data_IF_515438853305
#
_entry.id   IF_515438853305
#
_cell.length_a   1.000
_cell.length_b   1.000
_cell.length_c   1.000
_cell.angle_alpha   90.00
_cell.angle_beta   90.00
_cell.angle_gamma   90.00
#
_symmetry.space_group_name_H-M   'P 1'
#
loop_
_entity.id
_entity.type
_entity.pdbx_description
1 polymer ?
#
# COMPACT_ATOMS: atom_id res chain seq x y z
N UNK A 1 -11.11 -13.21 -3.04
CA UNK A 1 -10.71 -11.86 -2.08
C UNK A 1 -10.40 -10.34 -3.21
N UNK A 2 -11.06 -8.97 -2.69
CA UNK A 2 -11.20 -7.86 -3.74
C UNK A 2 -9.94 -7.62 -3.36
N UNK A 3 -9.31 -6.64 -4.58
CA UNK A 3 -8.23 -5.75 -3.94
C UNK A 3 -8.40 -4.28 -4.57
N UNK A 4 -8.00 -3.42 -3.18
CA UNK A 4 -7.62 -2.15 -3.61
C UNK A 4 -6.08 -1.54 -4.16
N UNK A 5 -5.90 -0.61 -5.26
CA UNK A 5 -4.47 -0.24 -5.34
C UNK A 5 -4.31 1.02 -5.36
N UNK A 6 -3.79 1.76 -4.35
CA UNK A 6 -3.91 3.20 -4.23
C UNK A 6 -2.87 3.99 -4.79
N UNK A 7 -3.15 4.16 -5.93
CA UNK A 7 -2.13 5.37 -7.16
C UNK A 7 -2.58 6.68 -7.06
N UNK A 8 -2.94 7.16 -5.76
CA UNK A 8 -3.48 8.70 -5.84
C UNK A 8 -2.25 9.77 -5.30
N UNK A 9 -0.90 8.93 -4.92
CA UNK A 9 0.15 9.97 -4.57
C UNK A 9 0.51 11.24 -5.26
N UNK A 10 1.01 12.14 -5.16
CA UNK A 10 1.78 13.31 -5.94
C UNK A 10 2.99 13.10 -6.38
N UNK A 11 3.76 11.69 -5.66
CA UNK A 11 5.17 11.49 -6.36
C UNK A 11 5.90 12.75 -5.94
N UNK A 12 5.81 13.74 -4.89
CA UNK A 12 6.88 14.98 -4.51
C UNK A 12 7.95 14.49 -4.26
N UNK A 13 8.23 13.96 -3.73
CA UNK A 13 9.72 12.98 -3.47
C UNK A 13 10.35 12.89 -4.50
N UNK A 14 9.73 12.16 -5.46
CA UNK A 14 10.45 11.90 -7.28
C UNK A 14 11.04 12.96 -7.51
N UNK A 15 10.64 14.25 -7.33
CA UNK A 15 11.24 15.65 -7.92
C UNK A 15 10.19 15.95 -9.33
N UNK A 16 11.42 16.45 -10.29
CA UNK A 16 10.96 16.53 -11.49
C UNK A 16 10.59 15.67 -12.33
N UNK A 17 11.09 14.23 -11.73
CA UNK A 17 10.38 13.05 -12.91
C UNK A 17 8.54 13.05 -12.64
N UNK A 18 8.29 13.64 -12.16
CA UNK A 18 6.97 13.58 -11.88
C UNK A 18 6.26 14.61 -11.95
N UNK A 19 6.30 15.59 -12.48
CA UNK A 19 5.74 16.89 -12.87
C UNK A 19 4.91 16.36 -14.12
N UNK A 20 5.60 15.80 -14.88
CA UNK A 20 4.42 15.32 -16.32
C UNK A 20 3.43 14.27 -16.42
N UNK A 21 3.83 13.12 -15.07
CA UNK A 21 3.54 11.59 -15.06
C UNK A 21 3.43 11.14 -13.75
N UNK A 22 2.24 10.26 -13.36
CA UNK A 22 2.13 9.87 -12.43
C UNK A 22 3.38 8.78 -11.50
N UNK A 23 4.11 8.83 -10.88
CA UNK A 23 4.85 8.48 -10.45
C UNK A 23 4.80 6.86 -10.78
N UNK A 24 3.15 5.92 -10.64
CA UNK A 24 3.09 4.67 -10.76
C UNK A 24 3.50 4.51 -12.16
N UNK A 25 3.55 5.59 -12.91
CA UNK A 25 3.51 4.82 -14.27
C UNK A 25 5.35 5.17 -14.86
N UNK A 26 6.22 5.73 -13.71
CA UNK A 26 7.48 5.50 -13.80
C UNK A 26 8.32 3.88 -14.06
N UNK A 27 8.75 3.87 -15.45
CA UNK A 27 9.66 2.61 -15.15
C UNK A 27 10.60 2.18 -14.19
N UNK A 28 9.97 1.42 -13.85
CA UNK A 28 11.09 0.53 -12.68
C UNK A 28 11.61 -1.03 -13.74
N UNK A 29 12.82 -0.45 -14.33
CA UNK A 29 13.54 -1.59 -15.00
C UNK A 29 12.94 -1.63 -16.66
N UNK A 30 11.96 -2.61 -17.10
CA UNK A 30 11.69 -2.35 -17.95
C UNK A 30 9.86 -2.89 -18.29
N UNK A 31 9.40 -2.10 -17.08
CA UNK A 31 7.75 -2.04 -17.04
C UNK A 31 7.32 -0.83 -16.12
N UNK A 32 6.55 -0.27 -15.99
CA UNK A 32 5.79 0.61 -15.33
C UNK A 32 5.38 0.25 -13.67
N UNK A 33 5.83 1.24 -12.97
CA UNK A 33 6.06 0.64 -11.27
C UNK A 33 4.96 -0.22 -10.75
N UNK A 34 3.44 0.29 -11.31
CA UNK A 34 2.18 -0.34 -11.13
C UNK A 34 2.12 -1.90 -11.34
N UNK A 35 2.77 -1.94 -12.22
CA UNK A 35 3.08 -3.77 -12.58
C UNK A 35 3.39 -4.66 -11.19
N UNK A 36 4.18 -4.08 -10.56
CA UNK A 36 5.04 -4.73 -9.21
C UNK A 36 3.24 -5.28 -8.45
N UNK A 37 2.75 -3.99 -7.82
CA UNK A 37 1.04 -4.11 -6.44
C UNK A 37 0.39 -5.13 -7.22
N UNK A 38 0.02 -4.92 -8.73
CA UNK A 38 -0.56 -5.61 -9.27
C UNK A 38 -0.25 -6.82 -9.62
N UNK A 39 0.92 -7.39 -9.80
CA UNK A 39 1.13 -8.76 -10.02
C UNK A 39 1.11 -9.25 -8.70
N UNK A 40 1.44 -8.67 -7.45
CA UNK A 40 1.57 -9.15 -6.20
C UNK A 40 0.07 -9.41 -5.71
N UNK A 41 -1.38 -8.78 -5.81
CA UNK A 41 -2.95 -8.54 -6.30
C UNK A 41 -3.29 -10.17 -6.95
N UNK A 42 -2.37 -10.40 -7.96
CA UNK A 42 -2.60 -11.36 -9.22
C UNK A 42 -2.46 -12.51 -8.32
N UNK A 43 -1.26 -12.54 -7.49
CA UNK A 43 -0.44 -13.68 -6.84
C UNK A 43 -1.15 -14.00 -5.44
N UNK A 44 -1.78 -13.66 -5.00
CA UNK A 44 -3.20 -13.47 -4.03
C UNK A 44 -4.15 -13.82 -4.57
N UNK A 45 -4.29 -14.01 -5.83
CA UNK A 45 -5.74 -14.80 -6.67
C UNK A 45 -6.70 -13.61 -6.25
N UNK A 46 -6.52 -12.71 -6.21
CA UNK A 46 -7.28 -11.13 -6.39
C UNK A 46 -7.67 -10.85 -8.03
N UNK A 47 -9.16 -11.07 -8.10
CA UNK A 47 -9.85 -10.72 -9.66
C UNK A 47 -10.19 -9.25 -9.72
N UNK A 48 -10.71 -9.04 -8.81
CA UNK A 48 -11.19 -7.62 -8.72
C UNK A 48 -10.32 -6.98 -7.71
N UNK A 49 -10.35 -5.30 -8.91
CA UNK A 49 -9.45 -4.72 -8.24
C UNK A 49 -9.74 -3.13 -8.35
N UNK A 50 -9.93 -2.61 -7.37
CA UNK A 50 -9.96 -1.12 -7.58
C UNK A 50 -9.29 -0.37 -7.72
N UNK A 51 -8.63 0.45 -8.50
CA UNK A 51 -7.89 1.31 -8.62
C UNK A 51 -7.80 2.39 -8.43
N UNK A 52 -7.40 3.33 -7.06
CA UNK A 52 -7.60 4.96 -7.29
C UNK A 52 -6.47 5.69 -7.17
N UNK A 53 -7.02 6.59 -8.37
CA UNK A 53 -5.88 7.40 -8.68
C UNK A 53 -6.50 9.37 -8.38
N UNK A 54 -5.50 9.72 -8.66
CA UNK A 54 -5.45 11.32 -8.58
C UNK A 54 -6.33 11.79 -9.80
N UNK A 55 -7.31 12.69 -9.75
CA UNK A 55 -8.08 12.97 -11.23
C UNK A 55 -6.82 13.80 -12.00
N UNK A 56 -5.74 14.05 -11.97
CA UNK A 56 -4.99 14.52 -12.92
C UNK A 56 -4.03 13.03 -14.07
N UNK A 57 -4.05 11.69 -13.56
CA UNK A 57 -3.63 11.05 -13.76
C UNK A 57 -4.38 9.92 -14.23
N UNK A 58 -5.96 9.85 -13.65
CA UNK A 58 -6.20 8.19 -13.54
C UNK A 58 -6.79 8.15 -15.48
N UNK A 59 -7.18 9.06 -16.13
CA UNK A 59 -6.80 8.79 -17.80
C UNK A 59 -5.26 7.97 -18.23
N UNK A 60 -4.70 7.77 -17.50
CA UNK A 60 -3.45 7.74 -18.02
C UNK A 60 -3.26 6.12 -17.84
N UNK A 61 -3.88 6.14 -16.34
CA UNK A 61 -4.09 4.20 -15.79
C UNK A 61 -5.50 3.49 -16.82
N UNK A 62 -6.23 4.43 -17.07
CA UNK A 62 -7.05 3.41 -17.66
C UNK A 62 -6.48 3.14 -18.93
N UNK A 63 -6.09 4.03 -20.10
CA UNK A 63 -4.87 4.07 -21.07
C UNK A 63 -4.28 2.58 -20.97
N UNK A 64 -3.75 2.71 -19.85
CA UNK A 64 -2.57 1.93 -19.58
C UNK A 64 -3.01 0.40 -19.20
N UNK A 65 -4.21 0.18 -18.14
CA UNK A 65 -4.35 -0.73 -17.87
C UNK A 65 -6.22 -1.86 -18.50
N UNK A 66 -6.75 -0.39 -19.29
CA UNK A 66 -7.90 -0.94 -19.59
C UNK A 66 -8.58 -2.01 -18.85
N UNK A 67 -9.61 -2.72 -19.34
CA UNK A 67 -10.25 -3.44 -18.14
C UNK A 67 -9.81 -4.17 -17.67
N UNK A 68 -8.44 -4.64 -17.85
CA UNK A 68 -7.87 -5.70 -16.52
C UNK A 68 -7.77 -7.19 -17.67
N UNK A 69 -8.75 -7.02 -18.36
CA UNK A 69 -8.71 -8.33 -19.26
C UNK A 69 -7.32 -9.32 -19.50
N UNK A 70 -6.27 -8.20 -20.36
CA UNK A 70 -5.14 -8.57 -20.61
C UNK A 70 -4.40 -8.91 -19.31
N UNK A 71 -4.71 -8.73 -18.13
CA UNK A 71 -4.38 -9.38 -16.75
C UNK A 71 -4.65 -10.20 -15.69
N UNK A 72 -6.28 -10.60 -16.57
CA UNK A 72 -7.00 -11.72 -16.02
C UNK A 72 -7.72 -11.45 -14.97
N UNK A 73 -7.94 -9.96 -14.93
CA UNK A 73 -8.74 -9.52 -13.36
C UNK A 73 -10.06 -8.45 -14.14
N UNK A 74 -10.12 -8.16 -13.01
CA UNK A 74 -11.53 -6.91 -13.57
C UNK A 74 -11.14 -5.72 -12.94
N UNK A 75 -10.67 -4.58 -13.79
CA UNK A 75 -10.65 -3.47 -12.99
C UNK A 75 -11.91 -2.34 -13.01
N UNK A 76 -11.56 -1.41 -11.59
CA UNK A 76 -12.86 -0.21 -11.77
C UNK A 76 -11.75 0.60 -11.18
N UNK A 77 -12.21 1.74 -11.26
CA UNK A 77 -11.49 3.13 -11.53
C UNK A 77 -12.16 4.11 -10.04
N UNK A 78 -11.21 4.48 -9.25
CA UNK A 78 -12.07 5.89 -8.89
C UNK A 78 -10.94 6.82 -8.37
N UNK A 79 -11.69 8.15 -8.78
CA UNK A 79 -10.77 9.83 -8.50
C UNK A 79 -10.73 9.69 -7.14
N UNK A 80 -9.49 10.16 -6.92
CA UNK A 80 -9.43 10.39 -5.47
C UNK A 80 -8.84 12.53 -5.73
N UNK A 81 -10.01 13.04 -5.43
CA UNK A 81 -9.77 14.78 -5.74
C UNK A 81 -9.02 15.61 -4.84
N UNK A 82 -7.78 14.71 -3.59
CA UNK A 82 -7.01 15.32 -2.84
C UNK A 82 -5.94 14.45 -2.41
N UNK A 83 -5.26 15.58 -1.43
CA UNK A 83 -4.22 14.77 -0.55
C UNK A 83 -4.16 14.42 0.84
N UNK A 84 -5.54 13.61 1.21
CA UNK A 84 -5.98 13.61 2.25
C UNK A 84 -5.78 12.24 2.93
N UNK A 85 -4.77 12.02 2.37
CA UNK A 85 -4.01 10.25 3.05
C UNK A 85 -4.01 8.76 2.74
N UNK A 86 -3.81 8.12 3.04
CA UNK A 86 -3.83 6.61 2.78
C UNK A 86 -5.25 6.42 3.07
N UNK A 87 -5.94 6.65 4.29
CA UNK A 87 -7.07 6.42 5.07
C UNK A 87 -8.34 7.06 4.25
N UNK A 88 -7.93 7.95 3.56
CA UNK A 88 -8.94 8.47 3.42
C UNK A 88 -9.48 8.16 1.69
N UNK A 89 -8.29 7.68 1.10
CA UNK A 89 -8.18 6.81 0.31
C UNK A 89 -8.77 5.98 0.28
N UNK A 90 -8.40 4.81 0.82
CA UNK A 90 -9.08 3.83 1.13
C UNK A 90 -10.87 3.46 1.54
N UNK A 91 -11.29 4.83 2.27
CA UNK A 91 -12.90 5.11 2.58
C UNK A 91 -13.32 5.34 1.09
N UNK A 92 -12.99 5.37 0.43
CA UNK A 92 -13.29 5.65 -1.75
C UNK A 92 -13.76 4.29 -1.91
N UNK A 93 -12.89 3.24 -1.29
CA UNK A 93 -13.05 1.89 -1.50
C UNK A 93 -14.56 1.23 -1.25
N UNK A 94 -15.48 1.82 -0.19
CA UNK A 94 -16.19 1.38 0.81
C UNK A 94 -17.32 0.70 -0.05
N UNK A 95 -17.86 1.09 -1.14
CA UNK A 95 -18.73 0.49 -2.20
C UNK A 95 -18.21 -0.19 -2.45
N UNK A 96 -17.22 -0.80 -2.75
CA UNK A 96 -16.84 -1.73 -3.84
C UNK A 96 -16.37 -2.98 -2.84
N UNK A 97 -15.92 -2.98 -1.93
CA UNK A 97 -15.52 -3.68 -1.15
C UNK A 97 -17.14 -4.13 -0.63
N UNK A 98 -16.92 -5.96 -0.33
CA UNK A 98 -18.38 -6.39 0.27
C UNK A 98 -18.02 -6.79 1.74
N UNK A 99 -18.18 -7.56 2.18
CA UNK A 99 -18.20 -8.19 3.70
C UNK A 99 -16.99 -8.81 4.17
N UNK A 100 -16.70 -9.62 3.12
CA UNK A 100 -15.38 -10.20 3.44
C UNK A 100 -13.94 -9.23 3.54
N UNK A 101 -12.92 -10.44 3.69
CA UNK A 101 -11.27 -9.60 3.58
C UNK A 101 -11.41 -9.16 2.39
N UNK A 102 -10.51 -7.93 2.33
CA UNK A 102 -10.08 -7.84 1.11
C UNK A 102 -8.34 -6.87 1.11
N UNK A 103 -7.47 -6.97 0.47
CA UNK A 103 -6.29 -6.95 0.12
C UNK A 103 -6.18 -5.08 0.02
N UNK A 104 -5.84 -4.30 0.73
CA UNK A 104 -4.84 -2.69 0.03
C UNK A 104 -3.54 -2.76 -0.04
N UNK A 105 -3.16 -2.46 -1.29
CA UNK A 105 -1.46 -2.26 -1.40
C UNK A 105 -1.34 -1.06 -2.12
N UNK A 106 -0.31 -0.56 -1.75
CA UNK A 106 0.09 1.14 -2.20
C UNK A 106 0.92 0.51 -3.72
N UNK A 107 0.93 1.53 -4.36
CA UNK A 107 1.25 1.08 -6.16
C UNK A 107 1.97 1.44 -6.48
N UNK A 108 3.32 1.80 -5.17
CA UNK A 108 4.70 2.10 -5.44
C UNK A 108 5.17 1.18 -4.44
N UNK A 109 5.06 0.08 -4.18
CA UNK A 109 5.26 -1.19 -3.60
C UNK A 109 6.16 -2.38 -4.19
N UNK A 110 7.29 -2.72 -3.97
CA UNK A 110 7.57 -3.95 -4.61
C UNK A 110 7.58 -5.11 -3.39
N UNK A 111 7.56 -6.00 -3.51
CA UNK A 111 7.48 -7.37 -2.98
C UNK A 111 8.27 -8.67 -3.68
N UNK A 112 9.71 -9.15 -3.16
CA UNK A 112 10.07 -10.04 -3.79
C UNK A 112 9.54 -11.38 -3.63
N UNK A 113 8.76 -11.87 -2.41
CA UNK A 113 7.80 -12.77 -2.02
C UNK A 113 6.65 -12.97 -2.11
N UNK A 114 5.65 -13.78 -2.34
CA UNK A 114 4.58 -14.22 -2.44
C UNK A 114 3.79 -13.54 -0.96
N UNK A 115 2.78 -12.64 -1.18
CA UNK A 115 2.24 -12.54 0.29
C UNK A 115 1.35 -12.86 0.66
N UNK A 116 1.53 -14.09 2.13
CA UNK A 116 0.73 -14.99 2.36
C UNK A 116 0.13 -14.25 3.55
N UNK A 117 -1.37 -14.43 3.47
CA UNK A 117 -2.34 -14.01 4.01
C UNK A 117 -2.50 -14.61 5.65
N UNK A 118 -2.63 -15.84 5.37
CA UNK A 118 -2.88 -17.04 6.11
C UNK A 118 -4.30 -17.02 6.95
N UNK A 119 -4.81 -17.28 7.85
CA UNK A 119 -6.71 -17.58 8.40
C UNK A 119 -6.09 -16.08 9.00
N UNK A 120 -7.77 -15.67 9.32
CA UNK A 120 -8.22 -14.55 9.81
C UNK A 120 -9.81 -14.72 10.38
N UNK A 121 -9.67 -14.20 11.22
CA UNK A 121 -11.21 -14.11 11.92
C UNK A 121 -12.16 -12.46 11.12
N UNK A 122 -13.32 -12.39 11.30
CA UNK A 122 -14.16 -11.30 11.47
C UNK A 122 -13.74 -10.03 12.12
N UNK A 123 -13.87 -8.86 11.51
CA UNK A 123 -13.15 -8.05 12.55
C UNK A 123 -11.61 -7.96 12.44
N UNK A 124 -10.40 -8.11 11.91
CA UNK A 124 -9.37 -8.54 11.91
C UNK A 124 -9.03 -7.68 11.09
N UNK A 125 -7.59 -7.45 11.45
CA UNK A 125 -6.94 -6.66 10.32
C UNK A 125 -5.42 -6.82 10.39
N UNK A 126 -4.80 -7.37 9.35
CA UNK A 126 -3.52 -7.78 9.18
C UNK A 126 -2.30 -6.35 8.47
N UNK A 127 -1.31 -6.08 9.24
CA UNK A 127 0.00 -5.68 8.27
C UNK A 127 0.98 -6.70 8.25
N UNK A 128 1.90 -6.01 7.23
CA UNK A 128 3.18 -6.85 7.04
C UNK A 128 4.21 -5.90 7.14
N UNK A 129 5.18 -6.68 7.80
CA UNK A 129 6.79 -6.37 8.59
C UNK A 129 7.55 -6.04 7.84
N UNK A 130 8.75 -5.09 7.92
CA UNK A 130 10.17 -5.56 7.22
C UNK A 130 11.25 -4.62 8.07
N UNK A 131 12.14 -4.93 8.11
CA UNK A 131 13.08 -4.24 8.88
C UNK A 131 14.20 -3.21 7.98
N UNK A 132 14.15 -2.05 8.23
CA UNK A 132 15.09 -1.04 7.49
C UNK A 132 16.11 -0.28 8.08
N UNK A 133 16.64 0.37 7.46
CA UNK A 133 18.43 0.89 8.33
C UNK A 133 17.58 2.33 8.27
N UNK A 134 16.50 2.68 7.87
CA UNK A 134 16.12 4.37 7.96
C UNK A 134 14.35 4.47 8.09
N UNK A 135 13.83 3.74 9.33
CA UNK A 135 12.59 3.40 9.89
C UNK A 135 12.11 5.06 9.99
N UNK A 136 12.30 6.14 10.08
CA UNK A 136 11.91 7.60 10.42
C UNK A 136 10.94 8.12 9.17
N UNK A 137 11.27 7.25 8.13
CA UNK A 137 10.31 7.52 7.24
C UNK A 137 8.90 7.32 6.83
N UNK A 138 8.63 6.17 7.68
CA UNK A 138 7.36 5.09 7.94
C UNK A 138 6.93 5.27 8.69
N UNK A 139 5.67 3.98 9.13
CA UNK A 139 4.58 3.89 10.07
C UNK A 139 5.96 3.21 10.84
N UNK A 140 6.45 3.16 12.07
CA UNK A 140 7.43 2.65 12.84
C UNK A 140 6.45 1.54 14.43
N UNK A 141 6.87 0.33 13.81
CA UNK A 141 6.05 -0.68 14.61
C UNK A 141 6.65 -1.21 16.10
N UNK A 142 6.42 -1.00 17.06
CA UNK A 142 7.13 -1.39 18.21
C UNK A 142 6.24 -3.02 18.47
N UNK A 143 6.72 -4.22 18.42
CA UNK A 143 6.57 -5.26 18.76
C UNK A 143 7.07 -5.82 19.87
N UNK A 144 6.21 -6.44 20.90
CA UNK A 144 6.48 -7.12 22.46
C UNK A 144 5.99 -8.20 22.57
N UNK A 145 6.32 -9.17 22.79
CA UNK A 145 5.97 -10.42 23.03
C UNK A 145 4.88 -10.99 21.81
N UNK A 146 5.51 -10.77 20.64
CA UNK A 146 5.15 -11.21 19.40
C UNK A 146 3.35 -10.42 19.44
N UNK A 147 3.53 -9.44 19.76
CA UNK A 147 2.09 -8.44 19.45
C UNK A 147 2.92 -7.18 19.45
N UNK A 148 1.94 -6.86 17.85
CA UNK A 148 1.83 -5.19 17.79
C UNK A 148 1.25 -4.60 19.11
N UNK A 149 2.40 -3.86 19.51
CA UNK A 149 1.96 -2.61 20.85
C UNK A 149 1.60 -1.14 20.14
N UNK A 150 2.38 -0.43 19.44
CA UNK A 150 1.68 0.53 19.07
C UNK A 150 2.58 0.68 17.20
N UNK A 151 2.08 1.89 17.06
CA UNK A 151 2.82 2.10 15.50
C UNK A 151 2.61 3.78 15.61
N UNK A 152 3.58 4.16 15.29
CA UNK A 152 4.60 5.89 15.52
C UNK A 152 4.92 5.86 13.76
N UNK A 153 4.04 7.28 13.45
CA UNK A 153 4.19 7.38 12.25
C UNK A 153 5.47 8.41 11.72
N UNK A 154 6.22 8.23 11.11
CA UNK A 154 7.77 8.80 10.67
C UNK A 154 7.97 9.44 11.88
N UNK A 155 8.44 9.10 13.18
CA UNK A 155 8.86 9.30 14.51
C UNK A 155 10.28 9.92 13.83
N UNK A 156 10.39 11.39 14.73
CA UNK A 156 12.32 11.85 14.87
C UNK A 156 12.68 10.72 15.48
N UNK A 157 12.54 9.81 16.61
CA UNK A 157 13.04 8.86 17.30
C UNK A 157 12.15 7.57 17.36
N UNK A 158 12.50 6.84 16.13
CA UNK A 158 12.17 5.43 16.11
C UNK A 158 12.69 4.32 17.28
N UNK A 159 11.58 3.83 18.11
CA UNK A 159 11.28 2.74 18.42
C UNK A 159 12.12 1.12 18.30
N UNK A 160 11.87 0.98 16.77
CA UNK A 160 12.56 0.03 15.94
C UNK A 160 13.00 0.22 15.24
N UNK A 161 13.51 -0.59 14.14
CA UNK A 161 13.83 -0.95 12.83
C UNK A 161 12.85 -1.34 11.92
N UNK A 162 11.30 -1.66 12.47
CA UNK A 162 10.42 -2.25 12.01
C UNK A 162 9.08 -1.58 11.61
N UNK A 163 9.18 -1.30 10.28
CA UNK A 163 7.68 -0.70 9.70
C UNK A 163 6.52 -1.44 9.29
N UNK A 164 5.71 -1.04 9.24
CA UNK A 164 4.59 -1.55 7.91
C UNK A 164 4.86 -0.98 7.04
N UNK A 165 4.68 -2.00 5.68
CA UNK A 165 4.86 -2.08 4.64
C UNK A 165 3.88 -1.55 3.84
N UNK A 166 3.94 -1.35 2.42
CA UNK A 166 2.30 -0.74 1.45
C UNK A 166 1.47 -1.83 1.61
N UNK A 167 1.18 -3.15 2.09
CA UNK A 167 -0.28 -3.96 2.06
C UNK A 167 -0.76 -4.25 3.42
N UNK A 168 -1.90 -3.95 3.22
CA UNK A 168 -2.76 -4.58 4.31
C UNK A 168 -3.99 -5.64 4.24
N UNK A 169 -4.75 -6.28 5.11
CA UNK A 169 -5.93 -6.81 4.89
C UNK A 169 -6.55 -6.71 5.79
N UNK A 170 -7.71 -6.23 5.65
CA UNK A 170 -9.13 -5.51 6.39
C UNK A 170 -10.18 -6.24 5.74
N UNK A 171 -11.48 -6.29 6.50
CA UNK A 171 -12.78 -5.96 6.17
C UNK A 171 -13.34 -5.02 6.17
N UNK A 172 -14.84 -5.52 6.49
CA UNK A 172 -15.63 -3.63 6.43
C UNK A 172 -15.59 -3.09 7.27
N UNK A 173 -15.45 -3.54 8.18
CA UNK A 173 -14.99 -2.66 10.04
C UNK A 173 -13.58 -1.19 9.81
N UNK A 174 -13.20 -1.63 8.49
CA UNK A 174 -11.77 -0.42 8.72
C UNK A 174 -12.97 0.97 8.41
N UNK A 175 -14.01 0.70 7.94
CA UNK A 175 -14.72 2.16 7.24
C UNK A 175 -15.30 2.92 8.44
N UNK A 176 -15.78 2.13 9.66
CA UNK A 176 -16.42 2.99 10.55
C UNK A 176 -15.03 3.43 11.39
N UNK A 177 -14.14 2.62 11.69
CA UNK A 177 -12.70 3.29 11.73
C UNK A 177 -12.36 4.62 11.25
N UNK A 178 -12.38 4.48 9.90
CA UNK A 178 -11.75 5.78 9.15
C UNK A 178 -12.78 7.40 9.27
N UNK A 179 -14.17 6.84 9.15
CA UNK A 179 -14.97 8.18 10.04
C UNK A 179 -15.02 8.15 11.08
N UNK A 180 -14.29 8.08 12.62
CA UNK A 180 -13.96 8.44 13.39
C UNK A 180 -12.62 8.98 13.51
N UNK A 181 -12.05 9.11 12.35
CA UNK A 181 -10.24 9.60 12.90
C UNK A 181 -10.67 11.15 12.51
N UNK A 182 -9.47 11.65 12.99
CA UNK A 182 -9.47 13.09 12.72
C UNK A 182 -7.72 13.08 11.41
N UNK A 183 -7.77 14.51 11.14
CA UNK A 183 -6.68 14.51 10.22
C UNK A 183 -5.53 14.84 11.08
N UNK A 184 -4.59 13.99 10.70
CA UNK A 184 -2.81 14.56 11.41
C UNK A 184 -2.70 16.10 10.86
N UNK A 185 -1.55 16.46 12.18
CA UNK A 185 -0.97 17.59 11.52
C UNK A 185 -0.13 18.00 10.63
N UNK A 186 -0.66 16.69 9.45
CA UNK A 186 -0.41 17.00 8.30
C UNK A 186 -1.10 17.31 7.30
N UNK A 187 -2.67 17.29 8.14
CA UNK A 187 -4.25 17.26 6.71
C UNK A 187 -4.21 16.29 6.80
N UNK A 188 -3.84 15.01 6.97
CA UNK A 188 -3.69 13.57 6.37
C UNK A 188 -4.66 12.77 7.55
N UNK A 189 -5.28 12.06 6.92
CA UNK A 189 -6.07 10.77 7.63
C UNK A 189 -4.88 9.38 7.57
N UNK A 190 -4.49 9.19 8.41
CA UNK A 190 -2.88 8.44 8.74
C UNK A 190 -3.67 6.84 8.31
N UNK A 191 -3.02 6.16 7.94
CA UNK A 191 -3.40 4.72 7.46
C UNK A 191 -2.48 4.09 9.32
N UNK A 192 -1.80 4.45 9.59
CA UNK A 192 -1.12 4.38 11.11
C UNK A 192 -2.17 4.34 12.47
N UNK A 193 -3.07 5.53 12.15
CA UNK A 193 -4.36 5.65 13.16
C UNK A 193 -5.22 4.41 13.18
N UNK A 194 -5.73 4.19 11.89
CA UNK A 194 -6.50 3.37 11.56
C UNK A 194 -6.09 1.61 12.33
N UNK A 195 -4.72 1.27 11.91
CA UNK A 195 -3.72 0.39 12.87
C UNK A 195 -3.78 0.31 14.30
N UNK A 196 -3.53 1.56 15.00
CA UNK A 196 -3.51 1.85 16.35
C UNK A 196 -5.26 1.65 17.04
N UNK A 197 -5.93 1.55 16.30
CA UNK A 197 -7.48 1.63 16.58
C UNK A 197 -7.68 -0.04 16.76
N UNK A 198 -7.07 -1.09 15.38
CA UNK A 198 -7.27 -2.54 15.56
C UNK A 198 -6.00 -2.87 16.69
N UNK A 199 -5.10 -2.05 16.66
CA UNK A 199 -4.55 -2.35 18.45
C UNK A 199 -4.93 -2.64 19.49
N UNK A 200 -5.65 -1.34 19.26
CA UNK A 200 -6.53 -1.19 20.95
C UNK A 200 -7.51 -1.99 20.88
N UNK A 201 -8.29 -2.85 19.81
CA UNK A 201 -9.43 -3.76 20.28
C UNK A 201 -8.20 -5.00 20.42
N UNK A 202 -7.20 -5.37 20.15
CA UNK A 202 -6.42 -6.18 20.26
C UNK A 202 -6.67 -7.36 19.13
N UNK A 203 -7.21 -6.67 17.83
CA UNK A 203 -7.31 -6.98 16.38
C UNK A 203 -6.43 -6.92 15.02
N UNK A 204 -5.21 -6.62 15.37
CA UNK A 204 -4.17 -6.30 14.68
C UNK A 204 -3.10 -8.08 14.62
N UNK A 205 -3.38 -8.55 13.48
CA UNK A 205 -2.20 -9.70 13.32
C UNK A 205 -1.31 -8.81 12.32
N UNK A 206 0.01 -9.59 12.47
CA UNK A 206 1.27 -9.08 11.47
C UNK A 206 1.96 -10.11 10.77
N UNK A 207 2.91 -10.07 9.53
CA UNK A 207 3.77 -11.08 9.53
C UNK A 207 4.99 -10.39 8.81
N UNK A 208 6.00 -11.23 9.49
CA UNK A 208 7.55 -10.28 8.63
C UNK A 208 7.44 -10.72 7.66
N UNK A 209 7.55 -10.04 6.50
CA UNK A 209 8.09 -10.48 5.39
C UNK A 209 9.96 -10.73 5.25
N UNK A 210 10.16 -11.29 4.68
CA UNK A 210 11.26 -11.76 3.63
C UNK A 210 11.68 -11.68 2.66
N UNK A 211 13.09 -11.65 2.29
CA UNK A 211 13.43 -10.48 0.70
C UNK A 211 13.66 -9.38 0.82
N UNK A 212 14.00 -8.93 -0.52
CA UNK A 212 13.68 -7.40 -0.89
C UNK A 212 12.40 -6.83 -0.74
N UNK A 213 12.25 -5.59 -0.11
CA UNK A 213 11.21 -4.56 -0.56
C UNK A 213 11.32 -3.50 -0.92
N UNK A 214 10.64 -2.47 -1.14
CA UNK A 214 11.14 -1.34 -1.78
C UNK A 214 9.66 -0.35 -1.69
N UNK A 215 9.66 1.08 -1.50
CA UNK A 215 8.71 1.57 -1.76
C UNK A 215 8.94 2.46 -2.84
N UNK A 216 9.87 2.38 -3.29
CA UNK A 216 9.82 2.99 -4.82
C UNK A 216 9.40 4.18 -4.88
N UNK A 217 9.43 5.20 -3.74
CA UNK A 217 9.27 6.79 -3.65
C UNK A 217 10.10 7.65 -3.81
N UNK A 218 11.46 7.38 -4.02
CA UNK A 218 12.37 8.41 -4.01
C UNK A 218 13.26 7.76 -5.25
N UNK A 219 13.85 8.93 -5.97
CA UNK A 219 14.82 8.29 -7.07
C UNK A 219 15.88 7.45 -6.51
N UNK A 220 16.31 7.49 -5.51
CA UNK A 220 17.59 6.38 -4.75
C UNK A 220 16.27 5.22 -4.99
N UNK A 221 15.48 4.85 -3.93
CA UNK A 221 14.76 3.50 -4.66
C UNK A 221 13.94 3.16 -5.18
N UNK A 222 13.99 3.57 -6.05
CA UNK A 222 13.47 3.20 -7.67
C UNK A 222 14.56 3.02 -8.18
N UNK A 223 15.89 3.26 -8.44
CA UNK A 223 17.22 3.02 -8.83
C UNK A 223 17.43 1.39 -8.31
N UNK A 224 17.30 1.22 -6.96
CA UNK A 224 17.87 -0.14 -6.14
C UNK A 224 16.59 -0.76 -6.62
N UNK A 225 15.24 -0.77 -6.59
CA UNK A 225 14.58 -1.73 -7.18
C UNK A 225 14.79 -2.12 -7.99
N UNK A 226 14.85 -0.83 -9.77
CA UNK A 226 15.26 -1.24 -10.42
C UNK A 226 16.52 -2.28 -11.05
N UNK A 227 17.55 -1.92 -10.65
CA UNK A 227 19.26 -2.67 -10.30
C UNK A 227 18.38 -4.06 -9.78
N UNK A 228 17.92 -4.13 -8.28
CA UNK A 228 17.30 -5.17 -8.14
C UNK A 228 16.53 -6.43 -8.58
N UNK A 229 15.45 -5.84 -9.38
CA UNK A 229 15.12 -6.71 -10.57
C UNK A 229 15.64 -7.39 -11.86
N UNK A 230 16.77 -5.93 -12.25
CA UNK A 230 17.27 -6.63 -13.60
C UNK A 230 17.91 -7.58 -13.75
N UNK A 231 18.87 -7.53 -11.92
CA UNK A 231 19.18 -8.93 -11.46
C UNK A 231 18.95 -10.81 -11.46
N UNK A 232 17.19 -10.31 -11.14
CA UNK A 232 16.22 -11.24 -11.27
C UNK A 232 15.88 -11.70 -12.06
N UNK A 233 15.60 -10.99 -13.30
CA UNK A 233 15.21 -11.33 -14.66
C UNK A 233 16.66 -11.68 -15.65
N UNK A 234 17.36 -11.07 -15.33
CA UNK A 234 19.12 -11.49 -16.14
C UNK A 234 19.67 -12.90 -15.37
N UNK A 235 19.49 -13.01 -14.59
CA UNK A 235 20.05 -14.74 -13.50
C UNK A 235 19.18 -15.48 -13.56
#
# INVERSE_FOLDING_TARGET
MKGILLAGGTGSRMGLSTKVTNKHLLCVYDRPMIFFPLQTLKKMEVKEILIISGKEHVGDMIELLGSGSDFGVDFTYRVQDGVGGIAEALYLAKGFVGENHFAVILGDNYFEHDIKVGEMEKGEAKIFLTSVKEPNRFGVVDVQSRKVIGIEEKPNKPKSNFIAVGIYIYDWNVFPIIEGLEKSGRGELEITDVHNEYIRKGKLGYSVLRGFWSDMGTPQSLLEASNFIRTKMEG
#
